data_IF_901708098810
#
_entry.id   IF_901708098810
#
_cell.length_a   1.000
_cell.length_b   1.000
_cell.length_c   1.000
_cell.angle_alpha   90.00
_cell.angle_beta   90.00
_cell.angle_gamma   90.00
#
_symmetry.space_group_name_H-M   'P 1'
#
loop_
_entity.id
_entity.type
_entity.pdbx_description
1 polymer ?
#
# COMPACT_ATOMS: atom_id res chain seq x y z
N UNK A 1 -8.83 -6.44 -6.40
CA UNK A 1 -10.27 -6.68 -7.75
C UNK A 1 -11.54 -6.14 -7.53
N UNK A 2 -12.16 -6.28 -8.74
CA UNK A 2 -13.57 -5.74 -8.21
C UNK A 2 -14.74 -5.71 -9.14
N UNK A 3 -15.64 -5.77 -8.88
CA UNK A 3 -16.86 -6.38 -10.42
C UNK A 3 -17.59 -5.23 -10.62
N UNK A 4 -17.91 -4.76 -11.65
CA UNK A 4 -18.54 -3.75 -12.18
C UNK A 4 -20.05 -3.94 -13.04
N UNK A 5 -21.06 -3.97 -12.80
CA UNK A 5 -21.86 -3.74 -13.13
C UNK A 5 -22.12 -2.48 -14.52
N UNK A 6 -22.64 -3.28 -15.45
CA UNK A 6 -22.06 -2.42 -16.78
C UNK A 6 -23.54 -1.82 -16.94
N UNK A 7 -25.10 -2.26 -16.74
CA UNK A 7 -25.98 -2.39 -16.47
C UNK A 7 -26.71 -0.84 -16.77
N UNK A 8 -26.33 0.07 -15.88
CA UNK A 8 -26.46 1.17 -15.81
C UNK A 8 -25.97 2.43 -16.70
N UNK A 9 -24.70 1.56 -17.36
CA UNK A 9 -23.94 2.68 -18.34
C UNK A 9 -24.35 2.73 -19.84
N UNK A 10 -24.92 3.92 -20.29
CA UNK A 10 -25.17 4.26 -21.45
C UNK A 10 -23.85 3.77 -22.74
N UNK A 11 -22.88 3.98 -22.15
CA UNK A 11 -22.48 3.65 -23.35
C UNK A 11 -21.00 2.29 -23.06
N UNK A 12 -21.35 1.18 -22.44
CA UNK A 12 -20.72 -0.16 -22.07
C UNK A 12 -19.57 0.16 -23.30
N UNK A 13 -19.15 0.29 -24.69
CA UNK A 13 -17.91 0.06 -24.90
C UNK A 13 -17.22 1.36 -24.99
N UNK A 14 -16.86 1.95 -24.24
CA UNK A 14 -16.40 2.97 -23.59
C UNK A 14 -15.68 3.11 -22.74
N UNK A 15 -16.83 2.43 -21.52
CA UNK A 15 -16.01 2.28 -20.59
C UNK A 15 -15.17 0.97 -20.31
N UNK A 16 -15.04 0.04 -21.51
CA UNK A 16 -14.30 -1.05 -21.30
C UNK A 16 -13.24 -0.59 -22.23
N UNK A 17 -13.09 0.25 -23.44
CA UNK A 17 -12.23 1.16 -23.83
C UNK A 17 -11.26 1.89 -22.76
N UNK A 18 -11.96 2.47 -22.05
CA UNK A 18 -11.51 3.30 -21.08
C UNK A 18 -10.42 2.63 -19.96
N UNK A 19 -11.09 1.10 -19.23
CA UNK A 19 -10.21 0.22 -18.39
C UNK A 19 -9.13 -0.22 -19.24
N UNK A 20 -9.75 -0.08 -20.55
CA UNK A 20 -8.41 -1.02 -21.03
C UNK A 20 -7.03 0.08 -21.07
N UNK A 21 -7.07 1.41 -21.50
CA UNK A 21 -6.71 2.34 -21.54
C UNK A 21 -6.01 2.89 -20.77
N UNK A 22 -6.30 2.67 -19.51
CA UNK A 22 -6.05 2.54 -17.97
C UNK A 22 -5.04 1.30 -17.23
N UNK A 23 -4.75 0.23 -18.22
CA UNK A 23 -3.93 -0.93 -18.28
C UNK A 23 -4.86 -1.86 -17.06
N UNK A 24 -6.33 -2.21 -17.12
CA UNK A 24 -6.97 -3.16 -16.13
C UNK A 24 -6.97 -3.74 -17.00
N UNK A 25 -6.63 -5.42 -16.78
CA UNK A 25 -7.10 -6.44 -16.69
C UNK A 25 -8.65 -7.06 -16.83
N UNK A 26 -9.35 -7.36 -17.58
CA UNK A 26 -10.64 -7.15 -17.92
C UNK A 26 -11.00 -8.83 -18.32
N UNK A 27 -11.78 -9.40 -17.39
CA UNK A 27 -12.40 -10.73 -17.48
C UNK A 27 -14.03 -10.54 -17.46
N UNK A 28 -14.59 -11.07 -18.75
CA UNK A 28 -15.82 -10.91 -18.91
C UNK A 28 -16.53 -12.15 -18.15
N UNK A 29 -17.36 -11.99 -16.97
CA UNK A 29 -17.97 -12.58 -16.28
C UNK A 29 -19.70 -12.79 -17.13
N UNK A 30 -20.41 -12.14 -17.70
CA UNK A 30 -21.77 -11.82 -18.14
C UNK A 30 -21.85 -10.83 -18.47
N UNK A 31 -22.94 -10.67 -19.89
CA UNK A 31 -23.05 -10.30 -20.94
C UNK A 31 -23.06 -8.28 -19.60
N UNK A 32 -23.12 -8.43 -19.03
CA UNK A 32 -23.27 -6.98 -18.22
C UNK A 32 -22.28 -6.49 -17.35
N UNK A 33 -21.53 -7.68 -16.88
CA UNK A 33 -20.68 -7.90 -15.56
C UNK A 33 -19.42 -7.95 -15.94
N UNK A 34 -18.63 -7.08 -15.91
CA UNK A 34 -16.83 -7.58 -15.94
C UNK A 34 -15.89 -7.09 -14.84
N UNK A 35 -14.81 -8.26 -14.33
CA UNK A 35 -14.34 -8.13 -12.96
C UNK A 35 -12.82 -7.48 -14.12
N UNK A 36 -12.56 -6.35 -12.84
CA UNK A 36 -11.33 -5.79 -13.49
C UNK A 36 -10.35 -5.82 -12.35
N UNK A 37 -9.26 -6.14 -12.61
CA UNK A 37 -7.91 -6.22 -11.59
C UNK A 37 -7.03 -4.82 -11.89
N UNK A 38 -6.64 -4.20 -11.22
CA UNK A 38 -5.60 -2.83 -11.86
C UNK A 38 -5.37 -2.59 -10.53
N UNK A 39 -4.96 -1.37 -10.71
CA UNK A 39 -4.59 -0.07 -9.26
C UNK A 39 -5.71 0.76 -8.85
N UNK A 40 -6.15 0.82 -7.65
CA UNK A 40 -7.13 1.46 -7.35
C UNK A 40 -6.81 3.26 -7.63
N UNK A 41 -5.74 3.61 -7.79
CA UNK A 41 -5.42 5.06 -7.80
C UNK A 41 -5.96 5.22 -9.90
N UNK A 42 -5.85 4.17 -10.75
CA UNK A 42 -6.58 4.35 -11.82
C UNK A 42 -7.98 4.42 -12.03
N UNK A 43 -8.31 3.35 -10.74
CA UNK A 43 -9.78 3.83 -11.03
C UNK A 43 -10.67 4.52 -10.59
N UNK A 44 -9.92 5.61 -9.51
CA UNK A 44 -10.03 6.57 -9.51
C UNK A 44 -9.93 7.72 -10.71
N UNK A 45 -8.86 7.77 -11.31
CA UNK A 45 -9.26 8.90 -12.40
C UNK A 45 -10.31 7.96 -13.35
N UNK A 46 -10.36 6.85 -13.77
CA UNK A 46 -11.45 6.84 -14.45
C UNK A 46 -12.88 6.84 -14.14
N UNK A 47 -12.90 7.10 -12.29
CA UNK A 47 -14.13 7.44 -12.37
C UNK A 47 -14.16 8.87 -12.53
N UNK A 48 -13.20 9.80 -12.07
CA UNK A 48 -13.31 11.18 -12.59
C UNK A 48 -13.23 11.44 -14.01
N UNK A 49 -12.69 10.25 -14.82
CA UNK A 49 -12.99 10.68 -16.72
C UNK A 49 -14.48 10.45 -16.81
N UNK A 50 -15.07 9.34 -15.74
CA UNK A 50 -16.56 9.23 -16.45
C UNK A 50 -17.56 10.08 -16.10
N UNK A 51 -17.50 10.65 -14.64
CA UNK A 51 -18.07 11.49 -14.03
C UNK A 51 -17.93 13.14 -14.84
N UNK A 52 -16.65 13.50 -15.49
CA UNK A 52 -17.00 14.46 -16.50
C UNK A 52 -17.41 14.43 -17.59
N UNK A 53 -17.16 12.70 -18.10
CA UNK A 53 -18.14 13.16 -19.68
C UNK A 53 -19.87 13.10 -19.08
N UNK A 54 -20.18 12.12 -18.03
CA UNK A 54 -21.28 12.44 -17.89
C UNK A 54 -22.26 13.81 -17.85
N UNK A 55 -21.19 14.82 -16.88
CA UNK A 55 -21.05 16.08 -16.89
C UNK A 55 -21.12 16.90 -18.18
N UNK A 56 -20.28 16.97 -19.12
CA UNK A 56 -20.70 17.22 -20.51
C UNK A 56 -21.82 16.73 -21.51
N UNK A 57 -21.95 15.71 -21.08
CA UNK A 57 -23.28 15.57 -22.33
C UNK A 57 -24.65 15.88 -21.72
N UNK A 58 -24.74 15.92 -20.44
CA UNK A 58 -25.77 16.86 -19.63
C UNK A 58 -25.68 18.66 -19.98
N UNK A 59 -24.78 18.77 -20.63
CA UNK A 59 -24.51 20.45 -20.84
C UNK A 59 -24.93 20.91 -22.33
N UNK A 60 -24.49 19.50 -23.41
CA UNK A 60 -24.73 19.84 -24.85
C UNK A 60 -25.83 19.52 -24.90
N UNK A 61 -26.87 19.61 -24.62
CA UNK A 61 -28.48 20.18 -25.11
C UNK A 61 -29.15 21.15 -25.16
N UNK A 62 -28.41 22.31 -24.78
CA UNK A 62 -28.61 23.25 -25.42
C UNK A 62 -27.57 24.44 -25.90
N UNK A 63 -27.40 24.37 -26.57
CA UNK A 63 -27.00 25.72 -27.11
C UNK A 63 -27.14 26.16 -29.05
N UNK A 64 -28.01 26.69 -29.22
CA UNK A 64 -28.32 27.18 -30.82
C UNK A 64 -26.62 28.61 -30.32
N UNK A 65 -25.79 28.55 -32.11
CA UNK A 65 -25.25 29.82 -31.99
C UNK A 65 -25.59 30.46 -32.88
N UNK A 66 -25.78 31.72 -32.77
CA UNK A 66 -26.31 32.87 -33.31
C UNK A 66 -25.54 33.87 -33.30
N UNK A 67 -25.16 34.51 -34.64
CA UNK A 67 -24.43 35.49 -34.74
C UNK A 67 -22.84 36.01 -34.66
N UNK A 68 -22.14 35.82 -35.69
CA UNK A 68 -21.16 37.33 -35.77
C UNK A 68 -21.50 38.43 -35.71
N UNK A 69 -20.79 39.22 -35.62
CA UNK A 69 -19.73 39.35 -36.20
C UNK A 69 -18.07 40.64 -36.01
N UNK A 70 -17.38 40.97 -36.55
CA UNK A 70 -16.43 42.05 -36.78
C UNK A 70 -14.86 41.71 -36.29
N UNK A 71 -14.43 42.02 -37.69
CA UNK A 71 -13.72 43.19 -38.23
C UNK A 71 -12.39 43.57 -37.37
N UNK A 72 -11.40 42.77 -37.58
CA UNK A 72 -9.30 43.19 -37.22
C UNK A 72 -9.28 44.79 -38.33
N UNK A 73 -8.80 44.97 -37.42
CA UNK A 73 -8.09 46.24 -38.80
C UNK A 73 -7.03 47.39 -36.48
N UNK A 74 -5.90 47.01 -37.32
CA UNK A 74 -4.70 47.37 -36.44
C UNK A 74 -3.55 47.93 -37.30
N UNK A 75 -3.15 49.41 -37.84
CA UNK A 75 -2.43 49.80 -38.30
C UNK A 75 -1.25 49.91 -37.32
N UNK A 76 0.02 49.57 -37.63
CA UNK A 76 1.39 49.74 -37.11
C UNK A 76 1.95 50.67 -37.78
N UNK A 77 1.92 51.73 -36.67
CA UNK A 77 2.86 53.16 -37.56
C UNK A 77 4.47 52.72 -36.55
N UNK A 78 5.22 53.28 -37.60
CA UNK A 78 6.91 53.11 -37.34
C UNK A 78 7.27 54.29 -36.27
N UNK A 79 8.46 53.37 -35.36
CA UNK A 79 9.77 53.78 -34.30
C UNK A 79 9.77 55.63 -34.74
N UNK A 80 10.72 56.60 -33.79
CA UNK A 80 11.72 56.20 -33.16
C UNK A 80 11.86 56.81 -31.98
N UNK A 81 12.93 56.97 -31.57
CA UNK A 81 14.71 56.69 -31.80
C UNK A 81 15.67 56.12 -30.36
N UNK A 82 16.95 56.28 -30.92
CA UNK A 82 17.87 55.90 -29.65
C UNK A 82 18.46 56.61 -28.50
N UNK A 83 18.40 56.18 -26.82
CA UNK A 83 19.45 56.63 -26.16
C UNK A 83 19.96 55.98 -25.46
N UNK A 84 21.27 55.88 -25.66
CA UNK A 84 22.60 55.41 -24.40
C UNK A 84 22.50 54.60 -23.91
N UNK A 85 23.24 53.35 -23.72
CA UNK A 85 23.91 52.58 -22.46
C UNK A 85 24.18 53.51 -21.62
N UNK A 86 24.06 53.14 -20.06
CA UNK A 86 25.47 52.93 -19.02
C UNK A 86 25.39 51.43 -18.35
N UNK A 87 26.47 50.99 -18.03
CA UNK A 87 26.92 49.37 -17.74
C UNK A 87 26.31 48.90 -16.46
N UNK A 88 26.94 47.54 -16.49
CA UNK A 88 26.61 46.65 -15.89
C UNK A 88 26.04 46.65 -14.09
N UNK A 89 26.00 45.71 -13.67
CA UNK A 89 26.34 44.18 -13.71
C UNK A 89 25.42 42.59 -13.02
N UNK A 90 25.16 41.55 -12.96
CA UNK A 90 24.84 40.56 -12.48
C UNK A 90 24.46 39.67 -13.15
N UNK A 91 24.91 38.93 -13.43
CA UNK A 91 24.79 37.22 -13.88
C UNK A 91 24.10 36.81 -12.63
N UNK A 92 22.75 36.56 -11.73
CA UNK A 92 22.62 36.03 -11.10
C UNK A 92 21.85 35.18 -12.00
N UNK A 93 21.87 34.25 -12.27
CA UNK A 93 21.84 32.94 -13.07
C UNK A 93 20.57 32.34 -11.83
N UNK A 94 18.97 33.24 -11.77
CA UNK A 94 18.13 32.49 -11.37
C UNK A 94 17.69 31.53 -12.32
N UNK A 95 18.51 29.96 -11.55
CA UNK A 95 18.02 29.34 -11.82
C UNK A 95 16.54 28.24 -11.75
N UNK A 96 15.93 28.35 -12.21
CA UNK A 96 14.58 27.75 -12.22
C UNK A 96 14.19 27.63 -11.55
N UNK A 97 12.83 27.45 -10.59
CA UNK A 97 12.88 26.79 -9.21
C UNK A 97 12.29 25.39 -10.09
N UNK A 98 14.01 24.76 -9.62
CA UNK A 98 13.21 22.93 -10.12
C UNK A 98 12.68 22.64 -9.43
N UNK A 99 12.07 22.03 -10.31
CA UNK A 99 10.37 21.54 -9.66
C UNK A 99 10.83 20.31 -8.51
N UNK A 100 10.25 20.81 -7.20
CA UNK A 100 10.04 20.42 -6.41
C UNK A 100 9.99 18.92 -6.32
N UNK A 101 9.94 17.85 -7.28
CA UNK A 101 9.50 16.47 -7.98
C UNK A 101 9.68 15.96 -5.80
N UNK A 102 8.00 15.62 -5.61
CA UNK A 102 7.91 15.45 -4.29
C UNK A 102 8.56 13.91 -4.04
N UNK A 103 9.64 14.21 -3.25
CA UNK A 103 11.26 13.76 -3.20
C UNK A 103 10.13 12.54 -1.95
N UNK A 104 10.00 11.66 -2.53
CA UNK A 104 9.72 10.09 -1.85
C UNK A 104 10.50 9.85 -0.87
N UNK A 105 10.17 9.64 -0.02
CA UNK A 105 10.87 8.93 1.37
C UNK A 105 11.11 7.59 1.25
N UNK A 106 12.29 6.91 1.38
CA UNK A 106 12.46 5.26 1.64
C UNK A 106 12.92 5.38 2.71
N UNK A 107 12.68 3.69 3.57
CA UNK A 107 13.17 2.95 4.61
C UNK A 107 13.33 1.51 4.03
N UNK A 108 13.79 0.77 5.17
CA UNK A 108 14.34 -0.32 4.50
C UNK A 108 14.24 -0.76 5.64
N UNK A 109 13.67 -2.08 5.98
CA UNK A 109 12.98 -2.70 7.18
C UNK A 109 13.11 -4.29 6.85
N UNK A 110 13.00 -5.15 8.10
CA UNK A 110 13.06 -6.34 7.98
C UNK A 110 12.18 -7.17 7.22
N UNK A 111 12.01 -8.29 6.56
CA UNK A 111 10.68 -8.47 5.29
C UNK A 111 9.68 -9.62 6.54
N UNK A 112 10.29 -9.53 7.71
CA UNK A 112 9.39 -10.65 8.52
C UNK A 112 8.56 -9.79 9.38
N UNK A 113 9.63 -8.56 10.01
CA UNK A 113 8.47 -7.69 10.76
C UNK A 113 7.36 -6.52 9.90
N UNK A 114 7.45 -6.38 8.89
CA UNK A 114 7.17 -6.15 7.89
C UNK A 114 5.69 -6.94 7.76
N UNK A 115 6.00 -7.96 7.05
CA UNK A 115 4.70 -9.19 6.79
C UNK A 115 3.84 -9.07 7.99
N UNK A 116 4.66 -9.32 9.64
CA UNK A 116 3.88 -9.31 10.79
C UNK A 116 3.04 -7.71 10.89
N UNK A 117 3.29 -6.69 10.63
CA UNK A 117 2.92 -5.47 10.50
C UNK A 117 1.56 -5.74 9.80
N UNK A 118 1.51 -6.06 8.38
CA UNK A 118 0.55 -6.02 7.63
C UNK A 118 -0.46 -7.10 8.21
N UNK A 119 -0.15 -7.75 8.87
CA UNK A 119 -1.19 -9.14 9.22
C UNK A 119 -1.86 -8.46 10.47
N UNK A 120 -0.91 -7.86 11.63
CA UNK A 120 -1.37 -7.84 12.85
C UNK A 120 -1.49 -6.52 13.14
N UNK A 121 -0.78 -5.65 12.59
CA UNK A 121 -0.95 -4.18 12.72
C UNK A 121 -1.37 -2.88 11.29
N UNK A 122 -2.44 -3.93 10.39
CA UNK A 122 -2.36 -3.02 9.61
C UNK A 122 -3.31 -2.01 9.67
N UNK A 123 -3.66 -1.56 10.91
CA UNK A 123 -5.04 -0.94 11.28
C UNK A 123 -4.03 0.80 11.10
N UNK A 124 -3.25 0.14 12.25
CA UNK A 124 -1.83 1.03 12.58
C UNK A 124 -1.32 1.77 11.22
N UNK A 125 -0.54 0.77 10.35
CA UNK A 125 -0.08 1.26 9.10
C UNK A 125 -0.99 2.18 8.16
N UNK A 126 -2.46 1.71 7.84
CA UNK A 126 -3.08 2.20 7.24
C UNK A 126 -3.64 3.73 7.87
N UNK A 127 -4.08 3.66 9.24
CA UNK A 127 -4.15 5.09 9.78
C UNK A 127 -2.59 6.04 9.88
N UNK A 128 -1.45 5.61 10.10
CA UNK A 128 -0.36 6.19 9.71
C UNK A 128 -0.84 6.93 8.15
N UNK A 129 -0.97 5.90 7.20
CA UNK A 129 -0.60 6.35 5.48
C UNK A 129 -1.84 7.55 5.23
N UNK A 130 -3.52 7.26 5.98
CA UNK A 130 -4.64 7.84 5.88
C UNK A 130 -4.39 9.29 6.60
N UNK A 131 -3.69 9.47 7.83
CA UNK A 131 -3.59 10.59 8.66
C UNK A 131 -2.55 11.39 7.61
N UNK A 132 -2.21 11.09 7.26
CA UNK A 132 -0.71 12.01 6.92
C UNK A 132 -0.79 12.33 4.86
N UNK A 133 -2.10 11.46 4.50
CA UNK A 133 -2.28 11.54 2.98
C UNK A 133 -0.94 11.54 2.02
N UNK A 134 -0.48 10.02 2.92
CA UNK A 134 0.59 9.58 1.61
C UNK A 134 0.52 7.78 1.03
N UNK A 135 0.87 7.88 0.33
CA UNK A 135 0.82 6.59 -0.52
C UNK A 135 1.93 5.45 -0.20
N UNK A 136 2.02 4.06 -0.29
CA UNK A 136 2.74 4.11 0.17
C UNK A 136 3.35 2.34 -1.04
N UNK A 137 4.31 2.55 -1.38
CA UNK A 137 4.73 1.48 -2.42
C UNK A 137 5.66 0.07 -1.85
N UNK A 138 5.84 -0.78 -1.54
CA UNK A 138 6.66 -1.71 -1.38
C UNK A 138 7.59 -2.48 -2.22
N UNK A 139 8.31 -2.48 -2.43
CA UNK A 139 9.73 -3.75 -2.87
C UNK A 139 10.48 -4.42 -2.04
N UNK A 140 10.14 -5.53 -2.60
CA UNK A 140 10.69 -6.80 -1.66
C UNK A 140 11.98 -7.18 -2.29
N UNK A 141 13.11 -7.32 -1.71
CA UNK A 141 14.70 -7.34 -1.60
C UNK A 141 15.28 -8.44 -1.09
N UNK A 142 14.49 -9.55 -1.11
CA UNK A 142 14.82 -10.88 -0.22
C UNK A 142 14.52 -10.78 1.50
N UNK A 143 15.60 -10.80 2.07
CA UNK A 143 15.31 -10.66 3.38
C UNK A 143 14.71 -9.01 4.12
N UNK A 144 14.97 -7.94 3.23
CA UNK A 144 14.82 -6.74 3.46
C UNK A 144 13.77 -6.40 2.74
N UNK A 145 12.80 -5.64 3.55
CA UNK A 145 11.50 -4.52 2.32
C UNK A 145 11.71 -3.39 1.91
N UNK A 146 12.05 -2.53 1.27
CA UNK A 146 12.18 -1.53 0.49
C UNK A 146 11.01 -0.52 0.78
N UNK A 147 10.58 0.20 1.65
CA UNK A 147 9.08 0.93 1.34
C UNK A 147 9.39 2.07 0.91
N UNK A 148 9.00 2.96 -0.03
CA UNK A 148 8.81 4.52 -0.27
C UNK A 148 7.42 4.90 -0.45
N UNK A 149 7.72 5.99 0.44
CA UNK A 149 6.32 6.83 0.89
C UNK A 149 6.34 7.98 0.44
N UNK A 150 5.04 8.33 -0.52
CA UNK A 150 5.08 9.51 -1.49
C UNK A 150 3.85 10.12 -1.28
N UNK A 151 4.08 11.38 -0.63
CA UNK A 151 2.81 12.59 0.00
C UNK A 151 3.23 13.93 0.34
N UNK A 152 1.97 15.05 1.05
CA UNK A 152 2.57 16.57 1.61
C UNK A 152 3.55 16.01 2.89
N UNK A 153 3.11 14.78 3.29
CA UNK A 153 3.45 14.57 4.51
C UNK A 153 4.59 13.53 4.86
N UNK A 154 5.11 13.19 3.90
CA UNK A 154 6.22 11.96 3.67
C UNK A 154 6.39 11.68 4.91
N UNK A 155 7.54 12.71 5.36
CA UNK A 155 8.70 12.88 6.22
C UNK A 155 8.27 12.38 8.06
N UNK A 156 6.89 12.81 8.16
CA UNK A 156 5.95 12.95 9.51
C UNK A 156 5.74 11.16 9.40
N UNK A 157 5.18 10.58 8.51
CA UNK A 157 4.56 9.64 7.56
C UNK A 157 5.69 8.30 8.36
N UNK A 158 7.25 8.39 7.55
CA UNK A 158 7.98 8.06 7.29
C UNK A 158 8.42 7.35 8.99
N UNK A 159 8.65 8.67 9.72
CA UNK A 159 9.01 8.47 11.34
C UNK A 159 7.93 7.64 11.99
N UNK A 160 6.38 7.95 11.55
CA UNK A 160 6.02 6.96 12.53
C UNK A 160 5.75 5.78 12.28
N UNK A 161 6.10 5.13 10.45
CA UNK A 161 6.03 3.68 10.00
C UNK A 161 7.39 3.05 10.85
N UNK A 162 8.14 4.13 10.94
CA UNK A 162 9.54 3.27 11.43
C UNK A 162 9.85 3.29 12.95
N UNK A 163 8.84 4.19 13.46
CA UNK A 163 8.92 3.85 14.93
C UNK A 163 8.09 2.57 15.33
N UNK A 164 6.96 2.38 14.36
CA UNK A 164 6.39 1.53 14.77
C UNK A 164 7.18 0.08 14.41
N UNK A 165 7.65 -0.17 13.14
CA UNK A 165 8.00 -1.28 12.76
C UNK A 165 9.59 -1.26 13.78
N UNK A 166 10.17 -0.71 14.63
CA UNK A 166 11.51 -0.51 15.20
C UNK A 166 10.27 -1.31 16.51
N UNK A 167 9.90 -0.98 17.13
CA UNK A 167 8.79 -1.22 18.35
C UNK A 167 8.48 -2.69 18.31
N UNK A 168 7.94 -3.09 17.28
CA UNK A 168 7.59 -4.00 16.65
C UNK A 168 8.50 -5.36 17.05
N UNK A 169 10.14 -4.84 15.88
CA UNK A 169 11.32 -6.02 15.70
C UNK A 169 11.80 -5.94 17.16
N UNK A 170 11.56 -4.94 18.00
CA UNK A 170 12.43 -5.09 19.69
C UNK A 170 11.55 -6.09 20.54
N UNK A 171 10.16 -6.35 19.77
CA UNK A 171 8.88 -6.71 20.91
C UNK A 171 8.95 -8.28 19.97
N UNK A 172 9.07 -8.74 18.80
CA UNK A 172 9.05 -9.77 17.80
C UNK A 172 10.45 -10.69 18.06
N UNK A 173 10.04 -11.90 17.71
CA UNK A 173 11.02 -13.13 17.55
C UNK A 173 10.79 -13.61 15.72
N UNK A 174 11.77 -13.87 15.78
CA UNK A 174 11.89 -15.07 14.20
C UNK A 174 12.50 -16.39 15.19
N UNK A 175 11.62 -17.28 14.89
CA UNK A 175 12.03 -18.64 15.39
C UNK A 175 11.85 -19.16 14.02
N UNK A 176 13.14 -20.53 13.36
CA UNK A 176 12.83 -21.38 12.02
C UNK A 176 12.23 -22.56 12.57
N UNK A 177 12.15 -23.14 11.93
CA UNK A 177 11.66 -24.57 12.03
C UNK A 177 11.93 -25.25 10.92
N UNK A 178 12.75 -25.81 10.47
CA UNK A 178 12.75 -27.10 9.09
C UNK A 178 11.79 -27.46 8.71
N UNK A 179 11.26 -27.73 8.13
CA UNK A 179 9.79 -28.82 7.22
C UNK A 179 10.04 -29.82 7.46
N UNK A 180 11.23 -30.25 7.42
CA UNK A 180 11.97 -31.80 7.49
C UNK A 180 11.75 -32.27 9.17
N UNK A 181 12.08 -31.51 9.94
CA UNK A 181 11.82 -31.93 11.11
C UNK A 181 10.42 -31.68 11.92
N UNK A 182 9.72 -31.67 11.06
CA UNK A 182 8.31 -31.83 11.44
C UNK A 182 7.62 -33.32 11.32
N UNK A 183 7.75 -33.81 12.81
CA UNK A 183 6.66 -34.98 13.03
C UNK A 183 4.74 -34.68 12.45
N UNK A 184 4.40 -35.82 12.22
CA UNK A 184 3.12 -36.22 12.04
C UNK A 184 2.17 -35.29 12.69
N UNK A 185 2.62 -34.94 13.85
CA UNK A 185 1.13 -34.30 14.59
C UNK A 185 1.76 -32.45 14.78
N UNK A 186 3.34 -32.26 14.18
CA UNK A 186 3.41 -31.22 13.52
C UNK A 186 2.80 -30.59 12.34
N UNK A 187 2.89 -31.74 11.59
CA UNK A 187 2.11 -31.59 10.20
C UNK A 187 0.75 -31.41 10.24
N UNK A 188 -0.07 -31.76 11.05
CA UNK A 188 -1.24 -31.57 11.06
C UNK A 188 -1.58 -30.12 11.69
N UNK A 189 -0.86 -29.66 13.06
CA UNK A 189 -0.67 -28.50 13.37
C UNK A 189 -0.52 -26.96 12.33
N UNK A 190 0.48 -27.77 11.23
CA UNK A 190 1.00 -26.54 10.46
C UNK A 190 -0.42 -27.03 9.53
N UNK A 191 -0.84 -27.66 9.39
CA UNK A 191 -2.38 -27.59 8.00
C UNK A 191 -3.21 -26.94 8.59
N UNK A 192 -4.15 -26.83 10.22
CA UNK A 192 -4.84 -26.19 10.57
C UNK A 192 -4.00 -24.53 11.00
N UNK A 193 -3.17 -24.51 10.70
CA UNK A 193 -2.22 -23.18 11.04
C UNK A 193 -2.72 -22.08 9.74
N UNK A 194 -2.65 -23.23 8.54
CA UNK A 194 -2.74 -22.57 6.79
C UNK A 194 -4.06 -22.32 7.08
N UNK A 195 -4.85 -23.68 6.77
CA UNK A 195 -6.52 -23.33 7.45
C UNK A 195 -7.03 -21.95 7.80
N UNK A 196 -6.58 -21.55 9.11
CA UNK A 196 -6.47 -20.32 10.08
C UNK A 196 -5.46 -19.12 9.36
N UNK A 197 -5.28 -18.95 8.12
CA UNK A 197 -4.58 -18.19 7.54
C UNK A 197 -3.19 -17.66 7.79
N UNK A 198 -2.92 -18.68 8.17
CA UNK A 198 -0.92 -18.61 8.64
C UNK A 198 -1.11 -18.19 9.97
N UNK A 199 -2.32 -18.12 11.34
CA UNK A 199 -2.20 -17.37 12.13
C UNK A 199 -2.21 -18.66 13.14
N UNK A 200 -1.61 -18.16 14.30
CA UNK A 200 -1.89 -18.89 15.50
C UNK A 200 -1.50 -18.04 16.88
N UNK A 201 -2.60 -17.75 17.28
CA UNK A 201 -2.46 -16.37 18.24
C UNK A 201 -2.29 -15.22 18.02
N UNK A 202 -0.78 -14.91 18.51
CA UNK A 202 0.01 -13.95 18.29
C UNK A 202 1.18 -14.43 17.16
N UNK A 203 1.29 -15.42 16.69
CA UNK A 203 2.20 -15.66 15.81
C UNK A 203 2.01 -16.17 14.30
N UNK A 204 2.58 -15.07 13.26
CA UNK A 204 2.51 -15.53 11.96
C UNK A 204 3.57 -16.44 11.42
N UNK A 205 2.80 -17.35 10.29
CA UNK A 205 3.61 -18.82 10.09
C UNK A 205 3.88 -18.22 8.51
N UNK A 206 4.89 -18.36 8.64
CA UNK A 206 5.51 -18.08 7.08
C UNK A 206 6.30 -18.91 6.82
N UNK A 207 5.71 -19.44 5.21
CA UNK A 207 6.82 -20.45 4.69
C UNK A 207 7.36 -20.35 4.00
N UNK A 208 8.69 -20.45 3.78
CA UNK A 208 9.52 -20.36 3.01
C UNK A 208 10.11 -21.76 2.18
N UNK A 209 10.83 -22.05 1.26
CA UNK A 209 11.07 -22.96 0.91
C UNK A 209 11.75 -24.41 1.40
N UNK A 210 12.31 -24.51 2.31
CA UNK A 210 12.80 -25.39 3.40
C UNK A 210 12.34 -25.32 4.61
N UNK A 211 12.06 -24.20 5.03
CA UNK A 211 11.66 -23.38 6.48
C UNK A 211 10.07 -23.48 6.71
N UNK A 212 9.93 -22.98 8.36
CA UNK A 212 8.75 -21.83 8.50
C UNK A 212 9.59 -20.90 9.21
N UNK A 213 9.04 -19.58 8.80
CA UNK A 213 9.54 -18.65 10.17
C UNK A 213 8.30 -18.38 10.62
N UNK A 214 8.24 -18.63 11.87
CA UNK A 214 7.48 -18.59 13.41
C UNK A 214 7.62 -16.94 13.94
N UNK A 215 7.02 -15.85 13.14
CA UNK A 215 7.06 -14.23 13.73
C UNK A 215 6.41 -14.13 14.59
N UNK A 216 6.65 -13.94 16.38
CA UNK A 216 5.47 -13.43 17.03
C UNK A 216 6.25 -12.84 18.03
N UNK A 217 5.63 -13.17 19.20
CA UNK A 217 6.34 -12.42 20.87
C UNK A 217 6.92 -14.09 21.14
N UNK A 218 7.57 -13.80 22.15
CA UNK A 218 9.08 -14.60 22.36
C UNK A 218 8.24 -15.70 23.00
N UNK A 219 6.94 -15.98 23.60
CA UNK A 219 6.64 -16.82 24.55
C UNK A 219 5.76 -17.61 23.57
N UNK A 220 4.71 -17.16 23.01
CA UNK A 220 4.20 -17.74 21.45
C UNK A 220 4.79 -17.98 20.43
N UNK A 221 5.73 -17.81 20.21
CA UNK A 221 6.66 -18.21 19.53
C UNK A 221 7.76 -19.54 19.61
N UNK A 222 7.68 -19.61 20.94
CA UNK A 222 8.59 -20.83 21.48
C UNK A 222 7.30 -21.91 21.76
N UNK A 223 6.11 -21.78 22.18
CA UNK A 223 5.13 -22.80 22.37
C UNK A 223 4.94 -23.35 21.23
N UNK A 224 5.06 -22.22 19.92
CA UNK A 224 4.59 -23.05 18.97
C UNK A 224 5.43 -23.74 17.99
N UNK A 225 6.49 -23.35 18.61
CA UNK A 225 7.77 -24.13 17.82
C UNK A 225 7.93 -25.36 18.55
N UNK A 226 7.91 -25.56 19.79
CA UNK A 226 7.77 -26.56 20.45
C UNK A 226 6.66 -27.76 20.28
N UNK A 227 5.32 -27.26 19.83
CA UNK A 227 3.97 -27.58 19.10
C UNK A 227 4.37 -28.18 18.18
N UNK A 228 5.17 -27.72 17.10
CA UNK A 228 5.34 -28.23 15.48
C UNK A 228 6.40 -28.94 15.55
N UNK A 229 7.66 -29.22 16.40
CA UNK A 229 8.10 -29.77 16.40
C UNK A 229 7.66 -31.63 17.59
N UNK A 230 6.56 -31.55 17.91
CA UNK A 230 5.64 -32.34 18.93
C UNK A 230 7.07 -32.42 20.46
N UNK A 231 7.54 -31.62 20.50
CA UNK A 231 7.76 -31.64 22.03
C UNK A 231 6.76 -31.51 23.09
N UNK A 232 7.34 -32.15 23.74
CA UNK A 232 6.02 -31.54 25.18
C UNK A 232 6.46 -29.98 25.35
N UNK A 233 5.71 -29.15 25.92
CA UNK A 233 5.89 -27.77 26.26
C UNK A 233 5.62 -28.09 27.62
N UNK A 234 6.46 -28.22 28.26
CA UNK A 234 6.60 -28.67 29.81
C UNK A 234 5.65 -27.67 30.58
N UNK A 235 4.70 -27.99 30.37
CA UNK A 235 3.55 -27.59 31.70
C UNK A 235 3.57 -27.78 32.86
N UNK A 236 4.70 -28.14 33.76
CA UNK A 236 4.89 -28.99 34.67
C UNK A 236 5.82 -27.77 35.53
N UNK A 237 5.24 -26.27 35.76
CA UNK A 237 5.52 -25.35 36.70
C UNK A 237 4.09 -25.42 37.71
N UNK A 238 2.93 -25.91 37.09
CA UNK A 238 2.58 -25.79 38.32
C UNK A 238 1.63 -27.23 38.84
N UNK A 239 2.57 -27.73 39.08
CA UNK A 239 2.73 -29.11 40.18
C UNK A 239 2.25 -28.47 41.25
N UNK A 240 1.72 -28.33 42.21
CA UNK A 240 1.52 -28.48 43.56
C UNK A 240 2.60 -27.59 44.66
N UNK A 241 2.47 -26.96 44.87
CA UNK A 241 2.27 -26.50 46.81
C UNK A 241 1.20 -26.94 47.26
N UNK A 242 1.38 -28.33 47.86
CA UNK A 242 0.22 -28.74 48.90
C UNK A 242 1.06 -29.64 50.08
N UNK A 243 1.08 -28.71 50.80
CA UNK A 243 1.69 -29.52 52.07
C UNK A 243 2.32 -27.68 52.86
N UNK A 244 1.83 -27.44 54.33
CA UNK A 244 1.39 -28.37 54.96
C UNK A 244 0.73 -27.37 56.16
N UNK A 245 -0.82 -27.78 56.48
CA UNK A 245 -1.18 -27.49 57.59
C UNK A 245 -0.96 -28.72 58.88
N UNK A 246 -0.24 -27.59 59.87
CA UNK A 246 0.38 -28.46 61.22
C UNK A 246 -0.66 -27.62 62.23
N UNK A 247 -1.90 -27.95 62.57
CA UNK A 247 -2.31 -27.62 63.94
C UNK A 247 -2.14 -28.02 65.23
N UNK A 248 -1.55 -27.33 65.55
CA UNK A 248 -1.67 -27.73 67.38
C UNK A 248 -0.79 -26.74 68.16
#
# INVERSE_FOLDING_TARGET
EATVCLDRVPDKQEVLRLLRRYGFQLWNLNRDEVRVRGSLLDLKAVKAHLEETIKTKASSSSHVPMAFPGAVSSYYKSSPPPVASPASPGYRTSLPPDRQAFRGETIVVDADVFKYAERFRRKDVENILICHDVKMKKEEGGDSISIRLQGRSCRAAVRKLQNLLEDLNKSLRIQEVLLKNLNHRGWALLQTIKDNRNISRLVLVVEMDDRLHLIGPSKDSYELKQGLLGEPVDQSRSRRRTSDKTSR
#
